data_IF_415405819681
#
_entry.id   IF_415405819681
#
_cell.length_a   1.000
_cell.length_b   1.000
_cell.length_c   1.000
_cell.angle_alpha   90.00
_cell.angle_beta   90.00
_cell.angle_gamma   90.00
#
_symmetry.space_group_name_H-M   'P 1'
#
loop_
_entity.id
_entity.type
_entity.pdbx_description
1 polymer ?
#
# COMPACT_ATOMS: atom_id res chain seq x y z
N UNK A 1 9.52 -0.54 -12.60
CA UNK A 1 9.76 1.04 -12.09
C UNK A 1 10.48 0.70 -10.90
N UNK A 2 10.96 2.21 -10.87
CA UNK A 2 12.13 2.57 -9.45
C UNK A 2 10.75 3.30 -8.73
N UNK A 3 10.51 2.62 -7.32
CA UNK A 3 9.71 3.33 -6.85
C UNK A 3 10.53 3.21 -4.98
N UNK A 4 10.30 5.00 -5.02
CA UNK A 4 10.14 4.96 -3.11
C UNK A 4 8.91 4.72 -2.27
N UNK A 5 8.93 3.71 -1.22
CA UNK A 5 8.21 3.61 -0.32
C UNK A 5 7.97 4.44 0.94
N UNK A 6 6.79 5.16 0.79
CA UNK A 6 6.64 5.94 2.02
C UNK A 6 6.11 5.48 3.70
N UNK A 7 7.14 5.26 4.12
CA UNK A 7 6.87 4.30 5.62
C UNK A 7 6.65 5.05 6.49
N UNK A 8 5.55 4.62 7.70
CA UNK A 8 4.99 4.50 8.64
C UNK A 8 5.67 3.55 9.79
N UNK A 9 6.06 2.77 9.50
CA UNK A 9 6.82 1.50 10.33
C UNK A 9 6.04 0.56 10.69
N UNK A 10 4.34 0.94 10.39
CA UNK A 10 3.10 0.14 10.77
C UNK A 10 2.85 -0.79 9.20
N UNK A 11 2.07 -1.96 9.45
CA UNK A 11 1.95 -3.21 8.71
C UNK A 11 1.59 -2.99 7.39
N UNK A 12 0.91 -1.56 6.90
CA UNK A 12 0.32 -0.80 5.76
C UNK A 12 1.53 -0.81 4.57
N UNK A 13 2.17 0.03 5.11
CA UNK A 13 3.41 0.13 4.47
C UNK A 13 4.29 -0.94 4.03
N UNK A 14 4.87 -1.74 5.12
CA UNK A 14 5.19 -3.02 4.85
C UNK A 14 4.47 -3.39 3.95
N UNK A 15 3.54 -3.73 3.80
CA UNK A 15 2.62 -4.93 2.84
C UNK A 15 2.34 -4.36 1.90
N UNK A 16 2.08 -3.23 1.20
CA UNK A 16 2.13 -2.24 0.16
C UNK A 16 3.72 -2.18 -0.51
N UNK A 17 4.89 -2.29 0.22
CA UNK A 17 5.88 -2.94 -0.45
C UNK A 17 6.31 -3.92 -0.87
N UNK A 18 5.54 -4.74 -0.46
CA UNK A 18 5.74 -6.02 -0.79
C UNK A 18 4.49 -6.72 -2.24
N UNK A 19 3.45 -5.78 -2.11
CA UNK A 19 2.78 -6.01 -3.23
C UNK A 19 3.59 -5.40 -4.16
N UNK A 20 3.47 -4.04 -4.06
CA UNK A 20 5.00 -3.20 -5.33
C UNK A 20 6.21 -4.44 -6.56
N UNK A 21 6.71 -5.09 -4.96
CA UNK A 21 8.26 -6.00 -5.47
C UNK A 21 7.09 -7.13 -5.91
N UNK A 22 5.50 -8.04 -5.62
CA UNK A 22 5.21 -8.69 -6.58
C UNK A 22 4.74 -8.42 -7.77
N UNK A 23 4.17 -7.06 -8.03
CA UNK A 23 4.21 -6.52 -9.19
C UNK A 23 4.99 -5.95 -10.14
N UNK A 24 6.42 -6.63 -9.66
CA UNK A 24 7.77 -6.33 -10.69
C UNK A 24 8.37 -5.11 -10.54
N UNK A 25 8.11 -4.41 -9.01
CA UNK A 25 8.83 -2.65 -9.07
C UNK A 25 9.71 -3.03 -8.09
N UNK A 26 10.73 -2.16 -8.32
CA UNK A 26 11.68 -2.32 -7.58
C UNK A 26 12.25 -1.09 -6.62
N UNK A 27 11.91 -1.73 -5.35
CA UNK A 27 12.14 -0.61 -4.06
C UNK A 27 13.10 -0.01 -4.05
N UNK A 28 13.33 1.59 -3.94
CA UNK A 28 15.12 1.73 -4.50
C UNK A 28 15.24 2.63 -2.63
N UNK A 29 14.03 3.09 -2.46
CA UNK A 29 14.51 4.25 -1.44
C UNK A 29 13.51 4.00 -0.81
N UNK A 30 13.53 4.29 1.03
CA UNK A 30 12.61 4.48 1.98
C UNK A 30 12.19 6.36 1.88
N UNK A 31 11.17 6.49 2.41
CA UNK A 31 10.86 7.70 2.71
C UNK A 31 9.77 8.03 3.61
N UNK A 32 10.19 8.83 4.76
CA UNK A 32 9.47 9.26 5.95
C UNK A 32 9.12 10.79 6.28
N UNK A 33 8.17 11.12 6.35
CA UNK A 33 8.06 12.50 7.05
C UNK A 33 7.86 12.10 8.79
N UNK A 34 8.59 12.97 9.44
CA UNK A 34 8.60 13.09 11.11
C UNK A 34 8.22 14.27 11.91
N UNK A 35 7.86 14.03 13.18
CA UNK A 35 7.38 15.58 13.89
C UNK A 35 8.48 16.16 14.06
N UNK A 36 8.85 17.36 14.67
CA UNK A 36 10.14 17.86 14.82
C UNK A 36 10.23 17.50 16.66
N UNK A 37 11.80 17.28 16.98
CA UNK A 37 12.33 17.36 18.14
C UNK A 37 11.90 18.20 19.04
N UNK A 38 11.46 19.20 18.84
CA UNK A 38 10.94 20.71 19.73
C UNK A 38 9.43 20.77 19.90
N UNK A 39 8.65 19.67 19.37
CA UNK A 39 7.35 19.74 19.32
C UNK A 39 6.81 18.88 19.91
N UNK A 40 7.09 17.70 20.54
CA UNK A 40 6.99 16.40 20.84
C UNK A 40 7.32 16.36 22.57
N UNK A 41 6.70 16.51 23.21
CA UNK A 41 6.52 16.66 24.92
C UNK A 41 5.77 14.73 24.86
N UNK A 42 4.84 14.79 23.74
CA UNK A 42 4.60 12.92 23.78
C UNK A 42 4.75 12.69 22.51
N UNK A 43 5.38 11.30 22.36
CA UNK A 43 5.50 10.76 20.52
C UNK A 43 4.25 10.56 19.94
N UNK A 44 2.89 11.24 20.40
CA UNK A 44 1.86 10.84 19.57
C UNK A 44 1.59 12.62 19.23
N UNK A 45 1.32 12.86 18.10
CA UNK A 45 0.67 13.47 17.29
C UNK A 45 -1.03 13.74 17.00
N UNK A 46 -1.86 14.42 16.68
CA UNK A 46 -3.11 14.40 16.29
C UNK A 46 -2.91 14.80 14.73
N UNK A 47 -2.01 13.86 13.89
CA UNK A 47 -2.05 14.42 12.40
C UNK A 47 -2.98 13.34 11.67
N UNK A 48 -3.72 13.99 10.68
CA UNK A 48 -4.76 12.83 10.14
C UNK A 48 -3.61 12.23 9.12
N UNK A 49 -2.40 12.35 8.70
CA UNK A 49 -1.83 11.89 7.53
C UNK A 49 -0.84 10.76 8.24
N UNK A 50 -0.37 11.14 9.54
CA UNK A 50 0.85 10.60 9.68
C UNK A 50 1.28 9.75 10.98
N UNK A 51 1.46 8.53 11.06
CA UNK A 51 1.87 7.63 12.46
C UNK A 51 3.25 8.38 12.73
N UNK A 52 2.53 8.78 14.21
CA UNK A 52 4.33 8.76 15.29
C UNK A 52 4.17 8.21 16.08
N UNK A 53 3.41 7.37 16.42
CA UNK A 53 4.03 6.13 17.31
C UNK A 53 4.77 5.67 16.53
N UNK A 54 6.01 5.28 17.54
CA UNK A 54 6.94 4.19 16.98
C UNK A 54 7.75 4.86 15.60
N UNK A 55 8.35 6.49 15.64
CA UNK A 55 8.87 6.74 14.21
C UNK A 55 10.45 6.90 14.87
N UNK A 56 10.77 6.62 16.27
CA UNK A 56 11.99 6.70 16.93
C UNK A 56 12.60 5.48 15.93
N UNK A 57 11.84 4.33 15.81
CA UNK A 57 12.61 3.14 15.36
C UNK A 57 12.52 3.11 13.67
N UNK A 58 12.14 3.89 12.83
CA UNK A 58 12.34 4.16 11.22
C UNK A 58 13.62 3.84 10.97
N UNK A 59 14.16 4.42 11.37
CA UNK A 59 16.06 4.15 11.02
C UNK A 59 16.34 2.62 10.77
N UNK A 60 15.84 2.10 11.66
CA UNK A 60 16.25 0.42 11.86
C UNK A 60 15.34 -0.05 10.50
N UNK A 61 14.61 0.55 9.69
CA UNK A 61 13.84 -0.30 8.68
C UNK A 61 14.85 -0.25 7.41
N UNK A 62 15.55 0.88 7.47
CA UNK A 62 16.62 1.34 6.17
C UNK A 62 17.86 0.46 6.53
N UNK A 63 17.83 -0.31 8.36
CA UNK A 63 19.12 -0.99 8.14
C UNK A 63 18.62 -2.40 7.81
N UNK A 64 17.40 -2.66 8.26
CA UNK A 64 16.92 -4.12 7.91
C UNK A 64 16.59 -4.55 6.26
N UNK A 65 15.93 -3.47 5.82
CA UNK A 65 16.18 -3.91 4.20
C UNK A 65 17.35 -3.14 3.56
N UNK A 66 18.22 -3.20 3.79
CA UNK A 66 20.08 -2.21 3.43
C UNK A 66 19.24 -1.14 2.08
N UNK A 67 18.32 -0.25 2.72
CA UNK A 67 18.07 0.49 1.62
C UNK A 67 18.22 1.99 2.01
N UNK A 68 18.40 3.14 1.28
CA UNK A 68 18.75 4.46 1.73
C UNK A 68 17.41 4.97 2.47
N UNK A 69 17.54 5.90 3.64
CA UNK A 69 16.27 6.77 4.09
C UNK A 69 16.17 7.50 3.87
N UNK A 70 15.29 8.22 3.56
CA UNK A 70 14.84 10.08 3.48
C UNK A 70 14.29 10.76 4.34
N UNK A 71 14.13 11.19 5.45
CA UNK A 71 13.53 11.79 6.55
C UNK A 71 13.49 13.14 6.20
N UNK A 72 12.20 13.34 6.41
CA UNK A 72 11.78 15.44 6.68
C UNK A 72 10.96 15.86 7.65
N UNK A 73 11.46 16.90 8.67
CA UNK A 73 10.69 17.36 9.44
C UNK A 73 9.28 17.84 8.76
N UNK A 74 8.24 17.40 9.67
CA UNK A 74 6.52 17.93 9.21
C UNK A 74 7.06 19.33 10.03
N UNK A 75 6.83 20.91 9.04
CA UNK A 75 6.46 21.85 9.20
C UNK A 75 5.25 22.34 9.34
N UNK A 76 4.14 21.94 8.35
CA UNK A 76 2.92 22.30 7.79
C UNK A 76 2.49 21.68 8.94
N UNK A 77 1.32 21.89 9.18
CA UNK A 77 -0.35 21.04 9.91
C UNK A 77 -1.08 20.95 8.43
N UNK A 78 -2.03 20.21 9.14
CA UNK A 78 -3.29 19.93 8.36
C UNK A 78 -4.12 21.36 8.31
N UNK A 79 -4.20 21.75 7.38
CA UNK A 79 -4.84 23.15 6.60
C UNK A 79 -5.75 22.92 5.57
N UNK A 80 -5.83 22.43 4.35
CA UNK A 80 -6.63 22.14 3.42
C UNK A 80 -7.15 20.65 4.41
N UNK A 81 -8.37 20.38 4.65
CA UNK A 81 -8.92 19.36 5.02
C UNK A 81 -10.01 18.33 4.31
N UNK A 82 -9.95 19.39 2.97
CA UNK A 82 -11.15 19.11 1.67
C UNK A 82 -11.61 17.65 1.44
N UNK A 83 -12.25 17.01 0.52
CA UNK A 83 -12.04 15.67 -0.17
C UNK A 83 -11.04 15.87 -1.36
N UNK A 84 -11.24 16.94 -1.91
CA UNK A 84 -9.80 17.32 -2.72
C UNK A 84 -8.60 18.00 -2.43
N UNK A 85 -7.63 18.04 -2.59
CA UNK A 85 -6.49 18.61 -2.18
C UNK A 85 -6.13 19.80 -3.16
N UNK A 86 -6.34 21.33 -2.84
CA UNK A 86 -5.94 21.90 -3.38
C UNK A 86 -4.31 22.54 -2.66
N UNK A 87 -3.43 22.94 -3.36
CA UNK A 87 -1.65 23.71 -3.02
C UNK A 87 -2.50 24.61 -2.16
N UNK A 88 -2.03 24.52 -0.71
CA UNK A 88 -2.46 25.38 0.69
C UNK A 88 -1.08 25.52 0.96
N UNK A 89 -0.45 26.88 1.61
CA UNK A 89 0.72 27.04 1.99
C UNK A 89 0.68 26.81 3.36
N UNK A 90 2.11 26.20 3.91
CA UNK A 90 1.62 25.87 5.72
C UNK A 90 0.88 24.47 5.39
N UNK A 91 0.98 23.97 4.39
CA UNK A 91 0.05 22.41 4.59
C UNK A 91 1.43 21.39 4.45
N UNK A 92 0.55 20.45 5.58
CA UNK A 92 1.42 19.00 5.74
C UNK A 92 2.08 18.38 4.18
N UNK A 93 1.39 18.55 3.59
CA UNK A 93 0.84 17.65 1.97
C UNK A 93 2.16 18.73 1.42
N UNK A 94 2.54 19.76 1.50
CA UNK A 94 3.66 20.16 0.86
C UNK A 94 4.95 19.65 1.63
N UNK A 95 5.53 19.54 2.78
CA UNK A 95 6.33 18.85 3.01
C UNK A 95 7.07 17.40 2.19
N UNK A 96 5.56 16.92 1.97
CA UNK A 96 5.40 15.53 1.55
C UNK A 96 6.26 15.78 -0.44
N UNK A 97 5.95 16.84 -0.91
CA UNK A 97 6.18 17.12 -2.30
C UNK A 97 7.62 17.62 -1.87
N UNK A 98 8.08 17.85 -1.19
CA UNK A 98 9.07 18.74 -1.18
C UNK A 98 10.21 17.06 -0.88
N UNK A 99 9.74 16.63 0.28
CA UNK A 99 10.37 15.12 0.25
C UNK A 99 10.46 14.56 -0.95
N UNK A 100 9.56 13.89 -1.73
CA UNK A 100 9.53 13.26 -2.35
C UNK A 100 10.38 13.49 -4.19
N UNK A 101 10.27 15.02 -4.10
CA UNK A 101 11.08 15.54 -5.16
C UNK A 101 12.35 15.32 -4.66
N UNK A 102 12.88 15.13 -3.56
CA UNK A 102 14.20 15.17 -3.13
C UNK A 102 14.63 13.80 -3.22
N UNK A 103 13.72 12.94 -3.06
CA UNK A 103 13.96 11.72 -3.20
C UNK A 103 14.08 11.15 -4.82
N UNK A 104 12.65 12.06 -5.88
CA UNK A 104 13.17 11.69 -7.17
C UNK A 104 14.10 12.45 -7.33
N UNK A 105 14.68 13.33 -7.52
CA UNK A 105 16.19 13.99 -7.64
C UNK A 105 17.50 13.20 -7.38
N UNK A 106 17.42 12.12 -6.25
CA UNK A 106 18.58 11.63 -5.70
C UNK A 106 18.26 9.99 -6.67
N UNK A 107 17.65 9.67 -6.54
CA UNK A 107 17.21 8.02 -7.06
C UNK A 107 16.62 7.51 -8.05
N UNK A 108 16.38 8.98 -8.64
CA UNK A 108 15.33 8.71 -9.88
C UNK A 108 14.60 7.41 -10.08
N UNK A 109 13.33 8.13 -9.18
CA UNK A 109 11.96 7.24 -9.31
C UNK A 109 11.05 7.46 -9.64
N UNK A 110 10.22 6.64 -10.34
CA UNK A 110 9.04 6.41 -11.53
C UNK A 110 7.72 6.31 -10.69
N UNK A 111 7.50 5.94 -9.24
CA UNK A 111 6.67 5.85 -8.54
C UNK A 111 6.89 5.90 -7.10
N UNK A 112 5.62 5.95 -6.39
CA UNK A 112 5.42 5.64 -4.68
C UNK A 112 4.64 4.67 -4.24
N UNK A 113 5.38 3.60 -3.35
CA UNK A 113 4.83 2.95 -2.81
C UNK A 113 3.62 3.54 -1.68
N UNK A 114 2.58 3.54 -1.44
CA UNK A 114 1.69 4.04 -0.27
C UNK A 114 0.66 2.72 0.47
N UNK A 115 0.91 2.65 1.62
CA UNK A 115 -0.32 1.63 2.06
C UNK A 115 -1.73 2.29 3.04
N UNK A 116 -2.11 3.37 2.19
CA UNK A 116 -3.35 3.86 2.31
C UNK A 116 -4.79 2.77 2.09
N UNK A 117 -5.56 2.13 2.97
CA UNK A 117 -6.26 1.24 2.85
C UNK A 117 -7.58 1.70 2.88
N UNK A 118 -8.19 2.50 3.47
CA UNK A 118 -9.57 3.08 3.35
C UNK A 118 -9.63 4.85 3.49
N UNK A 119 -8.89 5.36 3.76
CA UNK A 119 -8.74 6.64 3.80
C UNK A 119 -8.56 7.31 2.49
N UNK A 120 -9.33 7.88 1.75
CA UNK A 120 -9.38 8.92 0.97
C UNK A 120 -9.02 10.31 0.86
N UNK A 121 -8.62 11.02 2.21
CA UNK A 121 -7.70 11.91 2.53
C UNK A 121 -6.10 11.65 2.56
N UNK A 122 -5.68 10.79 3.02
CA UNK A 122 -4.57 10.17 2.71
C UNK A 122 -3.96 10.15 1.63
N UNK A 123 -5.06 9.33 0.33
CA UNK A 123 -4.72 8.67 -0.93
C UNK A 123 -4.87 9.81 -1.82
N UNK A 124 -5.83 10.55 -2.17
CA UNK A 124 -5.92 12.21 -2.71
C UNK A 124 -4.58 13.13 -2.51
N UNK A 125 -4.36 12.99 -1.19
CA UNK A 125 -3.41 14.24 -0.63
C UNK A 125 -1.57 13.74 -1.79
N UNK A 126 -1.72 12.34 -1.67
CA UNK A 126 -0.18 11.23 -2.18
C UNK A 126 -0.63 11.52 -3.87
N UNK A 127 -1.96 11.03 -4.50
CA UNK A 127 -1.82 11.65 -5.68
C UNK A 127 -1.91 12.69 -5.90
N UNK A 128 -1.75 13.86 -5.38
CA UNK A 128 -1.71 15.41 -5.71
C UNK A 128 0.03 15.46 -6.01
N UNK A 129 0.77 14.96 -4.95
CA UNK A 129 1.87 15.00 -4.73
C UNK A 129 2.53 14.65 -6.27
N UNK A 130 2.10 13.29 -6.29
CA UNK A 130 2.66 12.05 -7.21
C UNK A 130 2.31 13.22 -8.91
N UNK A 131 1.23 13.36 -9.34
CA UNK A 131 0.54 14.22 -10.30
C UNK A 131 1.96 14.93 -10.21
N UNK A 132 1.81 16.44 -9.76
CA UNK A 132 2.90 17.28 -9.55
C UNK A 132 3.98 17.29 -10.14
N UNK A 133 4.56 15.68 -9.65
CA UNK A 133 5.85 15.74 -9.86
C UNK A 133 6.57 14.33 -10.76
N UNK A 134 5.13 14.27 -11.61
CA UNK A 134 5.12 13.19 -12.61
C UNK A 134 5.88 11.65 -12.15
N UNK A 135 5.06 11.09 -11.34
CA UNK A 135 5.12 9.67 -10.26
C UNK A 135 3.83 8.74 -10.65
N UNK A 136 4.13 7.86 -10.44
CA UNK A 136 2.68 6.92 -10.44
C UNK A 136 2.79 6.57 -8.98
N UNK A 137 1.31 6.87 -8.36
CA UNK A 137 1.33 6.48 -7.12
C UNK A 137 0.68 4.93 -7.26
N UNK A 138 1.00 4.40 -5.95
CA UNK A 138 1.05 2.72 -5.72
C UNK A 138 0.26 1.79 -4.43
N UNK A 139 -1.16 2.14 -4.91
CA UNK A 139 -1.91 2.05 -3.58
C UNK A 139 -2.58 0.97 -3.47
N UNK A 140 -2.05 -0.67 -3.68
CA UNK A 140 -2.58 -1.64 -3.72
C UNK A 140 -3.61 -2.31 -2.93
N UNK A 141 -3.74 -1.48 -1.76
CA UNK A 141 -4.61 -2.10 -0.67
C UNK A 141 -5.72 -1.02 -0.41
N UNK A 142 -6.05 -0.38 -1.53
CA UNK A 142 -6.88 0.84 -1.73
C UNK A 142 -8.45 0.01 -1.92
N UNK A 143 -9.38 0.20 -0.79
CA UNK A 143 -10.57 -0.34 -1.11
C UNK A 143 -10.35 -2.07 -1.08
N UNK A 144 -9.90 -2.45 -0.58
CA UNK A 144 -9.63 -4.12 -0.25
C UNK A 144 -10.46 -4.20 0.65
N UNK A 145 -11.17 -5.65 0.46
CA UNK A 145 -11.50 -6.06 2.10
C UNK A 145 -10.46 -5.89 3.10
N UNK A 146 -10.89 -5.24 4.10
CA UNK A 146 -9.99 -5.26 5.55
C UNK A 146 -9.76 -6.77 6.01
N UNK A 147 -10.89 -7.44 6.47
CA UNK A 147 -11.03 -8.76 6.95
C UNK A 147 -10.28 -9.40 6.10
N UNK A 148 -9.94 -9.67 4.79
CA UNK A 148 -9.45 -10.25 4.09
C UNK A 148 -7.84 -9.93 3.79
N UNK A 149 -7.74 -8.70 4.30
CA UNK A 149 -6.47 -7.84 3.72
C UNK A 149 -5.79 -8.45 5.12
N UNK A 150 -6.07 -8.21 6.54
CA UNK A 150 -5.48 -8.01 7.72
C UNK A 150 -5.22 -10.41 7.97
N UNK A 151 -5.78 -10.98 6.82
CA UNK A 151 -5.42 -12.49 6.69
C UNK A 151 -4.46 -12.79 6.34
N UNK A 152 -4.27 -11.98 4.84
CA UNK A 152 -3.10 -11.88 3.92
C UNK A 152 -1.99 -11.51 4.75
N UNK A 153 -2.22 -10.31 5.03
CA UNK A 153 -0.68 -9.93 5.47
C UNK A 153 -0.37 -10.82 6.73
N UNK A 154 -1.09 -11.73 7.32
CA UNK A 154 -0.88 -12.61 8.64
C UNK A 154 -0.23 -13.72 7.72
N UNK A 155 -0.74 -14.31 7.04
CA UNK A 155 -0.14 -15.17 6.23
C UNK A 155 0.87 -14.80 5.12
N UNK A 156 1.04 -13.73 5.19
CA UNK A 156 2.42 -12.89 4.03
C UNK A 156 3.48 -12.84 4.59
N UNK A 157 3.41 -13.73 5.76
CA UNK A 157 4.31 -13.09 7.30
C UNK A 157 5.11 -11.80 7.62
N UNK A 158 4.42 -10.42 7.68
CA UNK A 158 3.85 -9.47 8.11
C UNK A 158 3.69 -9.59 9.69
N UNK A 159 5.17 -9.73 10.47
CA UNK A 159 5.67 -9.79 11.85
C UNK A 159 5.26 -8.40 12.56
N UNK A 160 4.08 -8.05 12.46
CA UNK A 160 3.76 -6.49 12.89
C UNK A 160 3.35 -6.45 14.67
N UNK A 161 3.54 -6.04 15.33
CA UNK A 161 2.98 -5.87 16.85
C UNK A 161 1.54 -4.65 16.87
N UNK A 162 0.90 -4.40 17.78
CA UNK A 162 -0.23 -3.17 18.21
C UNK A 162 0.47 -2.62 19.01
N UNK A 163 1.00 -1.23 18.66
CA UNK A 163 2.28 -0.25 18.86
C UNK A 163 0.87 1.06 20.06
N UNK A 164 -0.26 1.19 19.46
CA UNK A 164 -1.01 1.67 20.05
C UNK A 164 -2.81 1.14 19.75
N UNK A 165 -3.21 1.54 20.53
CA UNK A 165 -5.00 1.31 21.05
C UNK A 165 -5.63 2.45 20.90
N UNK A 166 -6.37 3.12 20.74
CA UNK A 166 -7.35 4.66 20.89
C UNK A 166 -8.98 4.47 20.40
N UNK A 167 -9.59 2.92 20.81
CA UNK A 167 -10.71 2.84 19.92
C UNK A 167 -11.94 1.79 21.47
N UNK A 168 -12.82 1.84 21.78
CA UNK A 168 -13.86 1.92 22.47
C UNK A 168 -13.58 0.14 22.04
N UNK A 169 -13.46 -1.06 22.71
CA UNK A 169 -13.28 -2.26 23.36
C UNK A 169 -11.60 -2.90 23.18
N UNK A 170 -10.94 -1.72 22.69
CA UNK A 170 -9.25 -1.83 22.74
C UNK A 170 -9.09 -1.75 23.98
N UNK A 171 -8.36 -2.87 24.71
CA UNK A 171 -8.22 -2.77 25.71
C UNK A 171 -6.12 -2.76 26.07
N UNK A 172 -5.47 -1.68 26.57
CA UNK A 172 -4.18 -1.61 26.43
C UNK A 172 -3.38 -2.62 26.77
N UNK A 173 -3.55 -3.64 28.16
CA UNK A 173 -3.12 -4.55 28.44
C UNK A 173 -3.59 -6.03 27.90
N UNK A 174 -4.64 -6.17 26.88
CA UNK A 174 -4.26 -7.40 26.28
C UNK A 174 -3.92 -6.94 24.94
N UNK A 175 -4.02 -5.96 24.20
CA UNK A 175 -3.52 -6.01 22.17
C UNK A 175 -2.04 -5.28 22.59
N UNK A 176 -1.57 -4.47 23.32
CA UNK A 176 0.04 -3.94 22.80
C UNK A 176 0.55 -4.56 23.18
N UNK A 177 1.67 -4.62 22.39
CA UNK A 177 2.83 -5.64 22.10
C UNK A 177 2.36 -6.91 21.51
N UNK A 178 0.95 -7.08 21.51
CA UNK A 178 0.56 -8.67 20.64
C UNK A 178 0.51 -8.61 19.14
N UNK A 179 1.54 -9.48 18.52
CA UNK A 179 0.60 -9.60 17.02
C UNK A 179 -0.08 -9.54 16.71
N UNK A 180 0.01 -9.65 15.22
CA UNK A 180 -1.10 -9.56 14.69
C UNK A 180 -2.21 -11.02 14.06
N UNK A 181 -1.69 -12.18 14.22
CA UNK A 181 -2.15 -13.24 14.39
C UNK A 181 -2.24 -13.07 16.01
N UNK A 182 -2.10 -13.16 16.96
CA UNK A 182 -2.47 -13.39 18.47
C UNK A 182 -3.62 -12.46 18.91
N UNK A 183 -4.17 -10.88 17.88
CA UNK A 183 -5.17 -10.41 17.89
C UNK A 183 -6.26 -10.26 17.00
N UNK A 184 -6.09 -11.13 15.78
CA UNK A 184 -6.73 -11.20 14.83
C UNK A 184 -8.38 -11.75 14.82
N UNK A 185 -8.89 -12.53 15.32
CA UNK A 185 -10.08 -13.41 16.40
C UNK A 185 -10.95 -12.24 17.09
N UNK A 186 -9.83 -11.28 18.08
CA UNK A 186 -10.50 -10.07 18.72
C UNK A 186 -10.80 -9.38 18.19
N UNK A 187 -10.18 -8.85 17.21
CA UNK A 187 -10.46 -7.54 16.23
C UNK A 187 -11.77 -7.49 15.58
N UNK A 188 -11.77 -9.43 15.22
CA UNK A 188 -13.31 -9.89 14.06
C UNK A 188 -14.03 -9.56 15.31
N UNK A 189 -14.09 -9.88 16.23
CA UNK A 189 -15.19 -9.79 17.32
C UNK A 189 -15.53 -8.40 17.66
N UNK A 190 -14.41 -7.37 18.30
CA UNK A 190 -14.93 -6.27 18.12
C UNK A 190 -15.18 -5.25 17.20
N UNK A 191 -15.17 -5.69 15.94
CA UNK A 191 -15.63 -5.52 14.78
C UNK A 191 -17.12 -5.46 14.77
N UNK A 192 -17.53 -6.57 14.75
CA UNK A 192 -19.00 -7.16 15.06
C UNK A 192 -19.42 -6.11 15.81
N UNK A 193 -19.16 -6.41 16.91
CA UNK A 193 -19.75 -5.71 18.54
C UNK A 193 -19.93 -4.09 18.38
N UNK A 194 -19.00 -3.60 18.12
CA UNK A 194 -18.58 -2.14 17.98
C UNK A 194 -18.30 -1.46 16.90
N UNK A 195 -18.25 -2.03 15.89
CA UNK A 195 -17.87 -1.29 14.50
C UNK A 195 -16.43 -0.97 14.28
N UNK A 196 -15.17 -1.30 14.83
CA UNK A 196 -13.92 -1.44 14.93
C UNK A 196 -13.31 -1.75 13.94
N UNK A 197 -12.52 -1.01 12.97
CA UNK A 197 -12.01 -1.53 12.09
C UNK A 197 -11.26 -2.68 12.05
N UNK A 198 -11.60 -3.51 11.52
CA UNK A 198 -9.89 -4.82 11.36
C UNK A 198 -8.85 -4.75 11.29
N UNK A 199 -8.32 -3.67 10.63
CA UNK A 199 -7.16 -2.60 9.69
C UNK A 199 -6.78 -1.66 10.84
N UNK A 200 -7.62 -1.21 11.84
CA UNK A 200 -7.37 0.04 12.61
C UNK A 200 -7.17 1.26 11.75
N UNK A 201 -8.14 1.43 10.65
CA UNK A 201 -8.48 2.54 9.81
C UNK A 201 -9.10 3.06 10.69
N UNK A 202 -8.96 4.40 10.85
CA UNK A 202 -9.09 5.69 11.50
C UNK A 202 -8.14 6.05 13.00
N UNK A 203 -7.44 5.29 12.58
CA UNK A 203 -6.52 5.38 13.96
C UNK A 203 -6.65 4.60 15.31
N UNK A 204 -8.00 3.79 15.11
CA UNK A 204 -8.53 2.43 16.18
C UNK A 204 -6.99 1.87 16.54
N UNK A 205 -5.89 1.51 16.24
CA UNK A 205 -4.35 0.84 16.65
C UNK A 205 -3.37 1.55 15.40
N UNK A 206 -2.59 1.87 16.06
CA UNK A 206 -1.23 1.76 15.11
C UNK A 206 -0.48 -0.02 14.95
N UNK A 207 0.42 -0.37 14.56
CA UNK A 207 1.39 -1.02 14.34
C UNK A 207 2.70 -0.70 13.61
N UNK A 208 3.44 -1.47 14.50
CA UNK A 208 5.10 -1.71 14.00
C UNK A 208 5.74 -3.31 13.57
N UNK A 209 6.17 -3.16 12.23
CA UNK A 209 6.65 -4.74 11.60
C UNK A 209 8.23 -4.36 12.15
N UNK A 210 8.13 -5.73 12.63
CA UNK A 210 9.18 -6.05 13.34
C UNK A 210 9.51 -6.74 12.48
N UNK A 211 8.73 -7.65 11.56
CA UNK A 211 10.05 -8.32 10.47
C UNK A 211 8.55 -8.12 9.59
N UNK A 212 9.52 -8.66 8.20
CA UNK A 212 8.40 -9.08 6.83
C UNK A 212 9.66 -9.80 6.17
N UNK A 213 9.08 -10.02 4.94
CA UNK A 213 10.15 -10.86 3.74
C UNK A 213 10.91 -10.14 3.22
N UNK A 214 10.69 -9.01 3.42
CA UNK A 214 11.48 -7.56 2.38
C UNK A 214 12.69 -7.69 3.27
N UNK A 215 12.97 -7.95 4.85
CA UNK A 215 13.68 -7.27 5.72
C UNK A 215 14.64 -8.60 5.58
N UNK A 216 16.26 -7.90 5.28
CA UNK A 216 17.20 -8.74 5.78
C UNK A 216 17.36 -9.08 7.18
N UNK A 217 17.26 -8.30 8.03
CA UNK A 217 17.32 -8.50 9.73
C UNK A 217 16.08 -8.18 9.79
N UNK A 218 15.95 -8.82 11.33
CA UNK A 218 14.26 -8.93 12.03
C UNK A 218 14.27 -7.35 13.24
N UNK A 219 14.21 -6.63 13.26
CA UNK A 219 14.35 -5.85 14.45
C UNK A 219 13.43 -6.52 15.92
N UNK A 220 14.19 -6.34 16.71
CA UNK A 220 14.32 -7.18 18.65
C UNK A 220 13.95 -5.82 18.97
N UNK A 221 12.63 -5.75 20.03
CA UNK A 221 12.16 -5.27 21.00
C UNK A 221 13.20 -5.70 22.22
N UNK A 222 14.04 -5.23 22.67
CA UNK A 222 14.55 -5.58 24.44
C UNK A 222 13.69 -5.01 25.29
N UNK A 223 13.56 -3.83 24.96
CA UNK A 223 12.31 -3.17 26.03
C UNK A 223 11.96 -1.92 25.39
N UNK A 224 10.39 -2.13 26.30
CA UNK A 224 9.28 -0.85 25.54
C UNK A 224 8.64 -0.72 27.55
N UNK A 225 7.67 0.41 27.36
CA UNK A 225 7.47 1.08 28.62
C UNK A 225 5.53 1.36 27.52
N UNK A 226 4.85 1.21 28.40
CA UNK A 226 3.25 1.50 27.98
C UNK A 226 3.39 2.45 28.71
N UNK A 227 2.39 4.00 27.47
CA UNK A 227 2.45 5.25 27.95
C UNK A 227 1.00 5.13 27.61
N UNK A 228 0.36 5.53 28.90
CA UNK A 228 -1.20 6.06 28.84
C UNK A 228 -1.59 7.68 28.83
N UNK A 229 -2.01 7.50 27.32
CA UNK A 229 -2.14 9.06 27.10
C UNK A 229 -3.64 10.09 27.59
N UNK A 230 -4.63 8.48 27.49
CA UNK A 230 -5.62 9.17 27.83
C UNK A 230 -6.38 8.21 28.67
N UNK A 231 -6.67 8.04 29.68
CA UNK A 231 -7.52 6.80 30.87
C UNK A 231 -8.89 7.16 30.62
N UNK A 232 -9.73 7.84 29.36
CA UNK A 232 -11.03 7.38 29.22
C UNK A 232 -11.07 5.46 29.77
N UNK A 233 -12.27 5.68 30.25
CA UNK A 233 -13.10 4.83 31.25
C UNK A 233 -13.47 3.59 30.08
N UNK A 234 -13.56 4.33 28.75
CA UNK A 234 -14.69 3.58 27.45
C UNK A 234 -13.10 3.33 26.59
N UNK A 235 -12.87 3.78 25.76
CA UNK A 235 -12.02 4.34 24.90
C UNK A 235 -10.75 4.46 25.34
N UNK A 236 -9.85 4.15 26.37
CA UNK A 236 -8.23 4.31 26.57
C UNK A 236 -7.13 4.89 25.90
N UNK A 237 -6.86 5.51 25.45
CA UNK A 237 -6.02 6.10 24.65
C UNK A 237 -4.24 5.76 25.37
N UNK A 238 -3.67 4.64 24.60
CA UNK A 238 -2.56 3.92 25.30
C UNK A 238 -1.33 3.85 24.20
N UNK A 239 -0.12 3.61 23.87
CA UNK A 239 1.14 3.36 23.25
C UNK A 239 2.26 2.67 24.10
N UNK A 240 3.18 2.21 22.93
CA UNK A 240 4.43 1.51 23.43
C UNK A 240 5.30 2.67 23.19
N UNK A 241 5.89 2.87 24.13
CA UNK A 241 7.40 3.85 23.76
C UNK A 241 8.59 3.01 23.71
N UNK A 242 8.83 2.33 22.95
CA UNK A 242 10.38 1.68 22.70
C UNK A 242 11.58 2.59 23.32
N UNK A 243 11.97 1.74 24.49
CA UNK A 243 13.52 2.21 25.01
C UNK A 243 14.63 1.72 24.13
N UNK A 244 14.73 0.11 23.65
CA UNK A 244 15.78 -0.66 23.15
C UNK A 244 15.29 -1.00 22.36
N UNK A 245 15.96 -1.41 21.04
CA UNK A 245 15.58 -2.18 20.00
C UNK A 245 16.89 -2.13 19.47
N UNK A 246 16.99 -3.23 18.57
CA UNK A 246 18.22 -3.94 17.98
C UNK A 246 17.80 -4.57 16.93
N UNK A 247 19.05 -5.45 15.78
CA UNK A 247 18.86 -6.08 14.75
C UNK A 247 19.37 -7.65 14.62
N UNK A 248 18.39 -7.92 14.34
CA UNK A 248 19.13 -9.79 14.47
C UNK A 248 19.40 -10.35 12.96
N UNK A 249 19.91 -10.83 12.79
CA UNK A 249 20.11 -11.28 11.19
C UNK A 249 19.10 -12.66 11.49
N UNK A 250 18.59 -12.79 10.24
CA UNK A 250 18.04 -14.51 10.17
C UNK A 250 18.25 -15.32 10.18
N UNK A 251 17.76 -16.39 10.73
CA UNK A 251 18.49 -17.81 11.01
C UNK A 251 17.98 -18.27 9.55
N UNK A 252 17.91 -18.08 8.02
CA UNK A 252 17.40 -18.77 6.60
C UNK A 252 18.17 -17.99 5.58
N UNK A 253 18.30 -18.82 4.46
CA UNK A 253 19.09 -18.27 3.22
C UNK A 253 18.49 -17.57 2.12
N UNK A 254 19.25 -16.83 1.09
CA UNK A 254 19.17 -16.05 0.43
C UNK A 254 18.06 -15.56 -0.55
N UNK A 255 17.05 -17.31 -0.17
CA UNK A 255 16.37 -17.69 -1.59
C UNK A 255 14.85 -17.92 -1.56
N UNK A 256 14.19 -17.37 -0.52
CA UNK A 256 12.87 -17.32 -0.65
C UNK A 256 12.67 -15.71 -0.77
N UNK A 257 12.56 -15.40 -1.80
CA UNK A 257 12.06 -14.22 -2.65
C UNK A 257 11.08 -15.30 -3.95
N UNK A 258 10.12 -15.10 -3.65
CA UNK A 258 8.61 -15.49 -4.46
C UNK A 258 9.09 -16.52 -5.39
N UNK A 259 9.34 -17.80 -4.68
CA UNK A 259 8.40 -19.20 -5.78
C UNK A 259 7.16 -18.91 -5.07
N UNK A 260 6.38 -18.46 -6.36
CA UNK A 260 5.11 -19.04 -6.56
C UNK A 260 4.76 -20.65 -7.29
N UNK A 261 4.59 -21.03 -6.35
CA UNK A 261 4.36 -22.88 -6.82
C UNK A 261 2.76 -22.36 -7.41
N UNK A 262 3.35 -22.68 -8.63
CA UNK A 262 2.12 -22.70 -9.89
C UNK A 262 1.90 -24.41 -10.46
N UNK A 263 0.98 -24.57 -9.48
CA UNK A 263 0.59 -26.06 -9.54
C UNK A 263 0.33 -26.53 -11.01
N UNK A 264 0.97 -26.79 -11.79
CA UNK A 264 0.88 -27.29 -13.13
C UNK A 264 2.10 -28.12 -13.61
N UNK A 265 2.59 -29.13 -13.10
CA UNK A 265 3.60 -29.79 -13.35
C UNK A 265 3.02 -30.57 -14.33
N UNK A 266 2.77 -30.94 -15.70
CA UNK A 266 2.62 -31.76 -16.65
C UNK A 266 3.90 -32.18 -16.98
N UNK A 267 4.34 -33.33 -16.95
CA UNK A 267 5.79 -33.76 -17.14
C UNK A 267 5.83 -33.65 -18.50
N UNK A 268 7.14 -32.49 -19.13
CA UNK A 268 8.12 -32.64 -20.42
C UNK A 268 9.09 -33.36 -20.10
N UNK A 269 9.43 -34.78 -20.58
CA UNK A 269 10.51 -35.74 -20.66
C UNK A 269 11.03 -35.12 -22.05
N UNK A 270 12.55 -34.20 -22.23
CA UNK A 270 13.17 -34.53 -23.52
C UNK A 270 13.46 -35.73 -23.60
N UNK A 271 12.98 -36.58 -24.81
CA UNK A 271 14.04 -37.45 -25.96
C UNK A 271 13.06 -37.84 -26.86
N UNK A 272 12.82 -37.49 -28.03
CA UNK A 272 12.41 -38.22 -29.22
C UNK A 272 12.35 -37.44 -30.26
N UNK A 273 13.08 -37.18 -31.28
CA UNK A 273 13.12 -36.65 -32.82
C UNK A 273 12.70 -37.49 -33.63
N UNK A 274 11.80 -37.74 -33.88
CA UNK A 274 11.93 -38.09 -35.69
C UNK A 274 11.24 -37.07 -36.77
N UNK A 275 11.71 -36.79 -37.76
CA UNK A 275 12.23 -36.41 -39.14
C UNK A 275 10.77 -37.26 -39.79
N UNK A 276 10.08 -36.17 -40.71
CA UNK A 276 10.08 -35.77 -41.83
C UNK A 276 9.20 -35.21 -42.54
N UNK A 277 9.59 -34.44 -43.37
CA UNK A 277 8.90 -33.85 -44.93
C UNK A 277 8.28 -32.75 -44.83
N UNK A 278 8.30 -31.55 -45.66
CA UNK A 278 7.35 -30.80 -46.47
C UNK A 278 6.28 -31.19 -47.27
N UNK A 279 5.45 -30.63 -46.89
CA UNK A 279 4.03 -30.54 -47.68
C UNK A 279 2.98 -29.03 -47.53
N UNK A 280 3.10 -28.58 -48.69
CA UNK A 280 2.35 -27.03 -49.07
C UNK A 280 1.15 -27.94 -49.30
N UNK A 281 0.42 -26.64 -47.91
CA UNK A 281 -1.01 -26.49 -48.05
C UNK A 281 -1.51 -25.14 -47.69
N UNK A 282 -1.81 -24.18 -48.72
CA UNK A 282 -2.06 -22.63 -48.40
C UNK A 282 -3.65 -22.93 -48.00
N UNK A 283 -4.27 -22.70 -46.73
CA UNK A 283 -6.07 -22.46 -46.54
C UNK A 283 -5.88 -20.71 -45.98
N UNK A 284 -5.77 -19.70 -46.48
CA UNK A 284 -6.19 -18.84 -45.94
C UNK A 284 -7.68 -19.03 -45.53
N UNK A 285 -7.72 -18.47 -43.98
CA UNK A 285 -9.46 -17.85 -43.44
C UNK A 285 -9.24 -16.72 -42.82
N UNK A 286 -10.19 -15.66 -43.06
CA UNK A 286 -10.01 -14.05 -43.27
C UNK A 286 -10.32 -13.58 -41.62
N UNK A 287 -9.81 -12.95 -41.46
CA UNK A 287 -10.36 -12.16 -40.04
C UNK A 287 -12.22 -11.94 -39.76
N UNK A 288 -12.44 -12.72 -38.98
CA UNK A 288 -13.70 -12.50 -38.88
C UNK A 288 -14.20 -10.73 -38.70
N UNK A 289 -14.85 -10.61 -39.57
CA UNK A 289 -15.43 -9.23 -39.80
C UNK A 289 -16.94 -9.33 -38.94
N UNK A 290 -16.27 -8.43 -37.49
CA UNK A 290 -18.10 -8.05 -36.68
C UNK A 290 -18.82 -6.73 -37.42
N UNK A 291 -19.62 -6.97 -37.61
CA UNK A 291 -20.57 -5.60 -37.99
C UNK A 291 -21.41 -4.95 -37.02
N UNK A 292 -20.94 -4.04 -35.85
CA UNK A 292 -21.24 -3.37 -35.18
C UNK A 292 -22.79 -3.18 -35.40
N UNK A 293 -24.06 -4.03 -34.99
CA UNK A 293 -25.59 -2.97 -34.62
C UNK A 293 -25.62 -2.25 -33.94
N UNK A 294 -25.14 -0.60 -34.19
CA UNK A 294 -26.02 -0.09 -33.32
C UNK A 294 -25.00 0.32 -31.96
N UNK A 295 -23.83 1.55 -31.67
CA UNK A 295 -23.85 1.95 -30.09
C UNK A 295 -25.03 2.25 -29.30
N UNK A 296 -25.22 2.76 -28.42
CA UNK A 296 -25.94 2.99 -27.79
C UNK A 296 -25.18 4.74 -27.64
N UNK A 297 -25.94 5.85 -27.34
CA UNK A 297 -25.66 6.91 -27.67
C UNK A 297 -24.60 7.59 -26.04
N UNK A 298 -23.23 7.97 -26.38
CA UNK A 298 -22.83 8.88 -25.18
C UNK A 298 -21.31 8.58 -24.90
N UNK A 299 -20.38 7.63 -25.25
CA UNK A 299 -19.30 7.26 -25.12
C UNK A 299 -18.68 7.85 -25.92
N UNK A 300 -17.13 8.87 -25.99
CA UNK A 300 -17.01 9.38 -26.07
C UNK A 300 -15.38 9.01 -25.87
N UNK A 301 -14.47 8.51 -25.58
CA UNK A 301 -13.35 7.40 -25.25
C UNK A 301 -12.43 8.62 -26.08
N UNK A 302 -11.49 9.37 -25.40
CA UNK A 302 -10.20 9.99 -26.03
C UNK A 302 -9.28 9.13 -26.39
N UNK A 303 -8.51 8.90 -27.54
CA UNK A 303 -7.92 7.40 -27.79
C UNK A 303 -6.44 7.84 -27.30
N UNK A 304 -6.16 7.83 -26.11
CA UNK A 304 -4.59 7.38 -25.78
C UNK A 304 -4.33 6.52 -24.70
N UNK A 305 -4.85 5.66 -24.38
CA UNK A 305 -4.53 4.94 -23.19
C UNK A 305 -3.18 4.33 -23.47
N UNK A 306 -2.26 4.81 -22.30
CA UNK A 306 -0.82 4.47 -21.89
C UNK A 306 -0.85 2.87 -21.50
N UNK A 307 -0.23 2.15 -22.01
CA UNK A 307 0.16 0.81 -21.57
C UNK A 307 1.32 0.27 -21.09
N UNK A 308 1.97 -0.08 -19.44
CA UNK A 308 2.84 -0.34 -19.51
C UNK A 308 3.44 -1.97 -19.89
N UNK A 309 4.42 -1.99 -20.19
CA UNK A 309 4.90 -3.90 -20.39
C UNK A 309 4.53 -4.23 -19.16
N UNK A 310 3.40 -5.68 -20.02
CA UNK A 310 3.58 -6.68 -18.87
C UNK A 310 4.09 -7.19 -17.99
N UNK A 311 3.83 -7.61 -16.28
CA UNK A 311 4.36 -7.59 -15.50
C UNK A 311 5.17 -9.42 -15.90
N UNK A 312 6.41 -10.22 -14.94
CA UNK A 312 6.23 -11.92 -15.59
C UNK A 312 5.22 -12.22 -15.07
N UNK A 313 4.00 -11.55 -14.15
CA UNK A 313 3.49 -12.26 -13.60
C UNK A 313 1.52 -11.72 -13.97
N UNK A 314 1.99 -11.16 -15.45
CA UNK A 314 1.19 -11.03 -16.45
C UNK A 314 0.23 -9.60 -16.03
N UNK A 315 0.72 -9.22 -15.28
CA UNK A 315 -0.35 -7.69 -15.03
C UNK A 315 0.34 -7.16 -15.91
N UNK A 316 -0.75 -5.77 -16.49
CA UNK A 316 -0.17 -4.69 -16.75
C UNK A 316 -0.88 -3.16 -16.35
N UNK A 317 -0.30 -2.27 -16.45
CA UNK A 317 -0.65 -1.20 -15.78
C UNK A 317 -1.30 -0.26 -17.02
N UNK A 318 -2.40 0.37 -17.37
CA UNK A 318 -2.36 1.06 -18.26
C UNK A 318 -3.31 2.32 -17.25
N UNK A 319 -2.27 3.93 -18.17
CA UNK A 319 -2.93 5.26 -17.43
C UNK A 319 -3.65 5.93 -18.37
N UNK A 320 -4.01 6.96 -18.32
CA UNK A 320 -4.40 8.07 -19.00
C UNK A 320 -6.28 7.31 -19.66
N UNK A 321 -6.42 6.59 -19.13
CA UNK A 321 -8.33 6.42 -19.14
C UNK A 321 -8.93 7.79 -18.74
N UNK A 322 -9.67 8.50 -19.77
CA UNK A 322 -10.59 9.04 -19.30
C UNK A 322 -11.97 9.29 -20.07
N UNK A 323 -12.94 8.78 -18.70
CA UNK A 323 -14.43 8.11 -19.29
C UNK A 323 -15.00 9.66 -19.23
N UNK A 324 -15.70 10.47 -20.10
CA UNK A 324 -16.10 11.63 -19.77
C UNK A 324 -18.35 11.07 -19.74
N UNK A 325 -18.89 11.21 -18.83
CA UNK A 325 -20.18 10.52 -18.19
C UNK A 325 -20.97 12.08 -18.66
N UNK A 326 -21.91 11.80 -19.68
CA UNK A 326 -22.95 13.17 -19.52
C UNK A 326 -24.85 12.53 -18.75
N UNK A 327 -24.57 13.12 -17.77
CA UNK A 327 -25.62 12.63 -16.54
C UNK A 327 -26.87 12.10 -17.50
N UNK A 328 -27.42 11.26 -18.14
CA UNK A 328 -29.02 10.75 -17.96
C UNK A 328 -29.64 11.27 -16.48
N UNK A 329 -30.65 11.50 -17.05
CA UNK A 329 -31.59 11.58 -15.29
C UNK A 329 -31.90 10.25 -14.52
N UNK A 330 -31.24 9.34 -15.17
CA UNK A 330 -31.76 8.04 -14.11
C UNK A 330 -30.82 7.18 -14.17
N UNK A 331 -29.19 7.14 -13.97
CA UNK A 331 -27.89 6.54 -13.94
C UNK A 331 -27.27 7.46 -12.48
N UNK A 332 -26.97 6.32 -11.53
CA UNK A 332 -26.46 6.56 -10.70
C UNK A 332 -24.74 6.27 -11.16
N UNK A 333 -23.87 7.49 -10.59
CA UNK A 333 -22.90 7.28 -10.58
C UNK A 333 -21.80 6.02 -10.51
N UNK A 334 -22.49 5.26 -9.98
CA UNK A 334 -21.96 3.82 -9.45
C UNK A 334 -22.43 2.94 -10.08
N UNK A 335 -23.44 2.96 -11.31
CA UNK A 335 -23.86 2.31 -12.39
C UNK A 335 -22.92 2.88 -13.48
N UNK A 336 -22.77 3.96 -13.90
CA UNK A 336 -21.87 4.82 -14.90
C UNK A 336 -20.46 4.49 -15.06
N UNK A 337 -19.93 3.95 -13.50
CA UNK A 337 -18.27 3.63 -13.68
C UNK A 337 -18.34 2.24 -13.48
N UNK A 338 -19.57 1.14 -12.95
CA UNK A 338 -19.14 -0.05 -13.58
C UNK A 338 -19.30 -0.58 -15.32
N UNK A 339 -20.21 0.31 -16.06
CA UNK A 339 -20.28 0.27 -17.61
C UNK A 339 -18.93 0.20 -18.28
N UNK A 340 -18.63 1.77 -17.30
CA UNK A 340 -17.23 2.41 -18.05
C UNK A 340 -16.13 0.87 -17.39
N UNK A 341 -16.18 0.20 -16.42
CA UNK A 341 -14.93 -0.76 -15.96
C UNK A 341 -15.44 -2.15 -16.73
N UNK A 342 -16.40 -2.53 -17.20
CA UNK A 342 -16.79 -3.65 -17.76
C UNK A 342 -16.79 -3.73 -19.72
N UNK A 343 -16.81 -2.42 -20.39
CA UNK A 343 -16.12 -1.69 -21.39
C UNK A 343 -14.93 -1.60 -21.57
N UNK A 344 -14.12 -1.68 -20.59
CA UNK A 344 -12.58 -1.36 -20.59
C UNK A 344 -11.81 -2.63 -20.51
N UNK A 345 -12.96 -4.00 -19.57
CA UNK A 345 -12.33 -5.53 -19.54
C UNK A 345 -13.19 -6.19 -21.40
N UNK A 346 -13.48 -5.26 -21.79
CA UNK A 346 -14.02 -6.06 -23.09
C UNK A 346 -12.78 -5.63 -24.40
N UNK A 347 -12.20 -5.01 -23.80
CA UNK A 347 -10.66 -4.22 -25.24
C UNK A 347 -9.91 -4.82 -24.61
N UNK A 348 -9.60 -5.12 -23.74
CA UNK A 348 -8.29 -5.89 -23.03
C UNK A 348 -7.97 -7.33 -23.19
#
# INVERSE_FOLDING_TARGET
>A
MRVAALISGGKDSCYNMMQCVAAGHQIVALANLRPAKNQVESDELDSYMYQTVGHQAIELFAKAMALPLYRQIIKGTSVETGRTYSRCEGDEVEDLYELLKYVKEKEEIDGVSVGAILSDYQRVRVENVCKRLDLQPLAYLWRQNQEDLLREMISSDIQAIIIKVAAFGLNPDKHLGKTLDQVESDLCELSKKYGVNICGEGGEYETFTLDCPLFKKKVIVDSSEVVLHSADAFAPVAYLRFLELHLEEKLTSPNKLFEINCSCETECNEDHIPVITEGNIQYEIPPPIWKSSHPPPLFQYSEKSECSVKSPSGYQWISCITASFLPSEQESIVDAAVEAFSSLQERI
#
